data_IF_612965311989
#
_entry.id   IF_612965311989
#
_cell.length_a   1.000
_cell.length_b   1.000
_cell.length_c   1.000
_cell.angle_alpha   90.00
_cell.angle_beta   90.00
_cell.angle_gamma   90.00
#
_symmetry.space_group_name_H-M   'P 1'
#
loop_
_entity.id
_entity.type
_entity.pdbx_description
1 polymer ?
#
# COMPACT_ATOMS: atom_id res chain seq x y z
N UNK A 1 -4.69 -7.72 11.10
CA UNK A 1 -4.88 -9.57 10.62
C UNK A 1 -3.95 -10.25 10.52
N UNK A 2 -3.43 -11.55 10.68
CA UNK A 2 -2.85 -11.95 9.98
C UNK A 2 -3.01 -13.06 8.93
N UNK A 3 -3.02 -13.14 7.78
CA UNK A 3 -3.71 -14.09 6.82
C UNK A 3 -2.09 -14.20 6.34
N UNK A 4 -1.90 -15.88 6.58
CA UNK A 4 -1.13 -16.88 5.94
C UNK A 4 -2.12 -17.89 4.95
N UNK A 5 -1.32 -17.92 3.99
CA UNK A 5 -1.57 -19.33 3.26
C UNK A 5 -0.60 -18.35 1.64
N UNK A 6 0.17 -19.92 1.28
CA UNK A 6 1.42 -19.86 0.27
C UNK A 6 1.45 -20.65 -0.89
N UNK A 7 0.13 -19.99 -1.50
CA UNK A 7 0.12 -20.69 -2.93
C UNK A 7 -0.48 -20.27 -3.73
N UNK A 8 -1.28 -19.31 -3.65
CA UNK A 8 -2.05 -18.74 -4.87
C UNK A 8 -1.95 -17.37 -4.45
N UNK A 9 -2.03 -16.28 -5.24
CA UNK A 9 -2.46 -15.17 -5.13
C UNK A 9 -3.36 -14.08 -3.94
N UNK A 10 -2.97 -13.28 -2.97
CA UNK A 10 -3.67 -13.37 -2.05
C UNK A 10 -4.85 -11.71 -3.12
N UNK A 11 -6.17 -12.17 -3.27
CA UNK A 11 -6.71 -11.44 -4.17
C UNK A 11 -7.76 -10.42 -3.44
N UNK A 12 -7.49 -9.92 -2.89
CA UNK A 12 -8.32 -8.58 -2.15
C UNK A 12 -9.90 -7.76 -2.25
N UNK A 13 -10.84 -8.29 -2.01
CA UNK A 13 -12.04 -7.79 -2.54
C UNK A 13 -11.75 -5.82 -2.18
N UNK A 14 -12.86 -5.38 -3.14
CA UNK A 14 -12.83 -3.93 -3.60
C UNK A 14 -12.92 -3.23 -2.22
N UNK A 15 -13.44 -3.61 -1.61
CA UNK A 15 -13.63 -2.75 0.07
C UNK A 15 -13.07 -3.59 1.63
N UNK A 16 -11.88 -4.57 0.96
CA UNK A 16 -11.55 -5.51 2.03
C UNK A 16 -11.42 -4.95 3.84
N UNK A 17 -10.15 -3.28 3.84
CA UNK A 17 -10.51 -2.67 4.48
C UNK A 17 -10.92 -1.48 4.49
N UNK A 18 -12.35 -1.15 3.69
CA UNK A 18 -12.70 -0.04 3.63
C UNK A 18 -13.85 0.09 5.14
N UNK A 19 -13.85 1.39 5.75
CA UNK A 19 -15.02 1.48 6.48
C UNK A 19 -14.86 1.44 7.68
N UNK A 20 -13.15 0.82 8.47
CA UNK A 20 -12.41 0.71 9.66
C UNK A 20 -11.85 1.89 9.93
N UNK A 21 -12.47 2.87 10.83
CA UNK A 21 -12.27 3.74 11.16
C UNK A 21 -11.40 3.79 12.16
N UNK A 22 -11.11 3.02 13.13
CA UNK A 22 -10.08 2.72 14.05
C UNK A 22 -9.27 1.80 13.66
N UNK A 23 -8.58 1.71 12.12
CA UNK A 23 -7.64 0.70 11.94
C UNK A 23 -6.57 1.72 11.97
N UNK A 24 -5.55 1.42 12.67
CA UNK A 24 -4.44 2.05 12.71
C UNK A 24 -2.96 1.75 12.16
N UNK A 25 -3.00 -0.23 12.38
CA UNK A 25 -1.80 -1.02 11.84
C UNK A 25 -2.56 -1.63 10.79
N UNK A 26 -1.84 -1.77 9.53
CA UNK A 26 -2.35 -2.81 8.35
C UNK A 26 -1.13 -3.69 7.98
N UNK A 27 -0.75 -4.58 8.22
CA UNK A 27 0.84 -5.37 7.97
C UNK A 27 -0.04 -6.89 6.82
N UNK A 28 0.36 -6.72 5.80
CA UNK A 28 0.07 -7.45 4.70
C UNK A 28 1.30 -8.22 3.53
N UNK A 29 2.26 -8.13 4.39
CA UNK A 29 3.87 -8.43 4.04
C UNK A 29 3.95 -9.98 3.58
N UNK A 30 4.41 -10.35 2.60
CA UNK A 30 4.83 -11.52 2.01
C UNK A 30 3.35 -12.40 1.53
N UNK A 31 2.69 -11.57 1.14
CA UNK A 31 0.88 -12.23 1.03
C UNK A 31 1.15 -12.48 -0.49
N UNK A 32 1.55 -12.23 -1.30
CA UNK A 32 1.74 -12.98 -2.75
C UNK A 32 0.32 -11.43 -3.55
N UNK A 33 0.06 -10.66 -2.93
CA UNK A 33 -0.70 -9.76 -3.81
C UNK A 33 -0.35 -8.78 -4.68
N UNK A 34 -0.95 -9.14 -5.74
CA UNK A 34 -0.47 -8.48 -7.30
C UNK A 34 -1.31 -7.25 -7.37
N UNK A 35 -2.48 -7.01 -6.74
CA UNK A 35 -2.90 -5.94 -7.34
C UNK A 35 -3.65 -5.31 -5.79
N UNK A 36 -4.04 -3.38 -6.01
CA UNK A 36 -4.52 -2.85 -4.82
C UNK A 36 -5.98 -2.83 -5.10
N UNK A 37 -7.15 -2.67 -5.27
CA UNK A 37 -8.42 -1.99 -5.74
C UNK A 37 -8.01 -0.85 -5.03
N UNK A 38 -8.84 0.00 -6.02
CA UNK A 38 -9.08 1.54 -5.55
C UNK A 38 -9.42 2.33 -4.19
N UNK A 39 -10.69 1.38 -3.88
CA UNK A 39 -11.20 1.78 -2.56
C UNK A 39 -11.07 0.87 -1.16
N UNK A 40 -9.87 0.37 -1.81
CA UNK A 40 -9.57 -0.65 -0.84
C UNK A 40 -8.90 -0.70 0.88
N UNK A 41 -8.69 0.74 0.95
CA UNK A 41 -8.28 1.35 2.34
C UNK A 41 -9.48 2.78 2.78
N UNK A 42 -10.71 2.65 1.94
CA UNK A 42 -11.81 4.21 1.88
C UNK A 42 -12.35 4.10 3.13
N UNK A 43 -11.92 5.06 3.80
CA UNK A 43 -12.45 5.71 4.82
C UNK A 43 -12.14 5.12 6.26
N UNK A 44 -11.07 4.73 6.25
CA UNK A 44 -9.78 4.11 7.07
C UNK A 44 -9.24 4.81 7.39
N UNK A 45 -9.75 6.36 8.39
CA UNK A 45 -8.81 7.66 7.94
C UNK A 45 -7.70 7.63 9.73
N UNK A 46 -8.05 6.81 10.28
CA UNK A 46 -6.75 6.35 11.21
C UNK A 46 -5.62 5.82 10.87
N UNK A 47 -5.44 5.38 9.75
CA UNK A 47 -4.28 4.42 9.40
C UNK A 47 -3.35 5.27 9.54
N UNK A 48 -2.34 4.34 10.38
CA UNK A 48 -0.91 5.36 10.67
C UNK A 48 0.30 4.37 9.93
N UNK A 49 -0.20 2.90 10.16
CA UNK A 49 1.11 2.45 9.15
C UNK A 49 0.20 1.09 8.43
N UNK A 50 1.48 1.21 7.59
CA UNK A 50 0.59 0.56 5.74
C UNK A 50 2.16 -0.12 5.23
N UNK A 51 2.05 -1.41 5.66
CA UNK A 51 3.15 -2.31 5.70
C UNK A 51 2.62 -3.62 4.55
N UNK A 52 3.19 -3.51 3.19
CA UNK A 52 2.64 -4.00 1.97
C UNK A 52 4.13 -4.37 1.26
N UNK A 53 5.40 -5.10 2.11
CA UNK A 53 6.53 -5.57 1.97
C UNK A 53 6.34 -6.67 1.02
N UNK A 54 7.34 -7.08 -0.20
CA UNK A 54 7.36 -8.54 -0.41
C UNK A 54 5.98 -9.19 -1.05
N UNK A 55 5.91 -8.20 -1.73
CA UNK A 55 4.12 -8.26 -2.99
C UNK A 55 4.71 -8.64 -4.01
N UNK A 56 3.82 -9.01 -4.78
CA UNK A 56 3.96 -8.90 -6.45
C UNK A 56 3.23 -8.36 -7.09
N UNK A 57 3.31 -6.12 -6.60
CA UNK A 57 2.57 -5.29 -7.13
C UNK A 57 3.34 -4.89 -8.05
N UNK A 58 2.46 -4.56 -9.78
CA UNK A 58 3.27 -3.80 -10.64
C UNK A 58 3.02 -3.05 -10.52
N UNK A 59 1.92 -2.33 -9.60
CA UNK A 59 1.23 -0.84 -9.96
C UNK A 59 0.85 -0.29 -9.09
N UNK A 60 0.04 0.63 -8.49
CA UNK A 60 -1.07 0.86 -7.61
C UNK A 60 -1.70 2.33 -7.97
N UNK A 61 -2.72 1.81 -7.67
CA UNK A 61 -3.63 3.12 -7.99
C UNK A 61 -3.71 4.43 -7.79
N UNK A 62 -3.55 5.89 -8.66
CA UNK A 62 -3.32 6.82 -8.03
C UNK A 62 -3.94 7.45 -6.64
N UNK A 63 -5.32 6.78 -6.39
CA UNK A 63 -6.58 7.30 -5.82
C UNK A 63 -6.32 6.09 -4.37
N UNK A 64 -5.31 5.33 -4.51
CA UNK A 64 -5.80 4.50 -3.32
C UNK A 64 -5.43 4.64 -2.19
N UNK A 65 -4.71 5.51 -1.59
CA UNK A 65 -4.21 6.56 -0.67
C UNK A 65 -4.70 7.38 -0.30
N UNK A 66 -5.87 7.53 -0.85
CA UNK A 66 -6.63 9.24 -0.28
C UNK A 66 -7.40 8.93 0.79
N UNK A 67 -7.05 9.78 1.29
CA UNK A 67 -7.59 9.94 2.79
C UNK A 67 -7.34 9.50 4.19
N UNK A 68 -5.79 9.06 3.89
CA UNK A 68 -5.34 8.52 4.68
C UNK A 68 -4.41 9.82 5.02
N UNK A 69 -4.83 10.53 5.73
CA UNK A 69 -3.74 11.84 5.98
C UNK A 69 -3.07 11.77 6.77
N UNK A 70 -3.53 11.16 8.35
CA UNK A 70 -2.20 10.64 9.18
C UNK A 70 -1.59 9.25 9.11
N UNK A 71 -1.33 8.73 8.17
CA UNK A 71 -0.42 7.57 7.69
C UNK A 71 1.25 8.57 8.07
N UNK A 72 1.53 7.29 8.58
CA UNK A 72 3.25 7.94 9.01
C UNK A 72 3.79 6.97 8.50
N UNK A 73 3.72 5.39 8.05
CA UNK A 73 4.22 4.53 7.37
C UNK A 73 3.98 4.02 6.78
N UNK A 74 4.07 4.16 5.09
CA UNK A 74 4.03 3.62 4.02
C UNK A 74 5.48 2.41 3.34
N UNK A 75 5.18 0.80 3.54
CA UNK A 75 5.92 0.37 2.99
C UNK A 75 5.67 -0.49 1.42
N UNK A 76 5.87 -0.27 0.61
CA UNK A 76 5.95 -1.07 -0.89
C UNK A 76 7.15 -1.39 -1.04
N UNK A 77 8.08 -2.02 -0.56
CA UNK A 77 9.45 -2.00 -0.49
C UNK A 77 9.57 -3.73 -1.39
N UNK A 78 10.69 -4.17 -2.07
CA UNK A 78 10.33 -5.37 -2.56
C UNK A 78 8.89 -5.72 -2.92
N UNK A 79 8.78 -5.04 -4.13
CA UNK A 79 7.20 -5.30 -4.83
C UNK A 79 7.98 -5.45 -6.19
N UNK A 80 6.95 -4.88 -7.07
CA UNK A 80 7.76 -4.99 -9.24
C UNK A 80 7.05 -3.47 -9.46
N UNK A 81 6.71 -2.53 -8.83
CA UNK A 81 6.93 -1.52 -8.94
C UNK A 81 7.73 -0.89 -10.19
N UNK A 82 7.45 -0.69 -11.60
CA UNK A 82 8.03 0.05 -12.41
C UNK A 82 7.90 1.28 -12.65
N UNK A 83 6.89 2.07 -11.54
CA UNK A 83 6.21 3.32 -11.27
C UNK A 83 5.74 3.84 -10.37
N UNK A 84 5.66 4.75 -9.88
CA UNK A 84 4.53 5.63 -8.53
C UNK A 84 4.08 6.76 -9.52
N UNK A 85 2.29 6.65 -9.28
CA UNK A 85 1.52 8.02 -9.83
C UNK A 85 2.07 8.78 -9.26
N UNK A 86 1.94 10.05 -10.62
CA UNK A 86 2.55 11.69 -9.87
C UNK A 86 1.81 12.01 -8.42
N UNK A 87 0.60 11.73 -8.34
CA UNK A 87 -0.45 11.70 -6.90
C UNK A 87 -0.73 10.77 -5.94
N UNK A 88 0.48 10.09 -6.26
CA UNK A 88 0.11 8.27 -5.43
C UNK A 88 0.42 8.97 -3.55
N UNK A 89 1.36 10.08 -3.31
CA UNK A 89 1.14 10.44 -2.16
C UNK A 89 0.30 11.91 -1.67
N UNK A 90 -0.31 12.08 -2.88
CA UNK A 90 -1.46 13.56 -2.37
C UNK A 90 -1.97 13.50 -1.41
N UNK A 91 -1.90 14.01 0.07
CA UNK A 91 -2.94 14.59 0.95
C UNK A 91 -2.34 13.38 1.96
N UNK A 92 -1.13 12.93 2.24
CA UNK A 92 -0.41 11.69 3.04
C UNK A 92 0.04 13.12 3.77
N UNK A 93 -0.27 14.24 3.99
CA UNK A 93 0.33 14.90 5.00
C UNK A 93 1.31 14.76 6.06
N UNK A 94 0.89 13.65 7.36
CA UNK A 94 1.58 12.81 7.85
C UNK A 94 2.79 11.54 7.61
N UNK A 95 2.96 11.29 6.44
CA UNK A 95 3.92 10.59 5.73
C UNK A 95 5.53 11.32 6.33
N UNK A 96 6.33 9.92 7.11
CA UNK A 96 6.93 10.32 7.53
C UNK A 96 8.17 9.31 6.95
N UNK A 97 7.98 8.07 6.58
CA UNK A 97 8.48 6.92 6.31
C UNK A 97 7.98 6.74 4.74
N UNK A 98 8.37 6.39 3.91
CA UNK A 98 8.14 5.75 2.44
C UNK A 98 9.38 4.94 2.23
N UNK A 99 8.85 3.52 2.27
CA UNK A 99 10.03 2.61 1.45
C UNK A 99 9.59 2.38 0.41
N UNK A 100 10.64 2.25 -0.41
CA UNK A 100 9.89 2.10 -2.42
C UNK A 100 11.61 0.84 -2.11
N UNK A 101 12.10 0.31 -1.56
CA UNK A 101 13.25 -0.05 -2.13
C UNK A 101 13.19 -1.85 -2.64
N UNK A 102 13.89 -1.99 -3.43
CA UNK A 102 13.93 -3.27 -4.10
C UNK A 102 12.52 -3.55 -5.23
N UNK A 103 12.13 -2.36 -5.46
CA UNK A 103 11.20 -2.19 -7.15
C UNK A 103 12.01 -2.13 -7.92
N UNK A 104 11.42 -1.80 -9.21
CA UNK A 104 11.78 -1.80 -10.53
C UNK A 104 11.53 -0.26 -11.05
N UNK A 105 11.80 0.53 -9.75
CA UNK A 105 11.34 1.93 -10.57
C UNK A 105 12.89 2.61 -11.24
N UNK A 106 12.71 2.72 -12.24
CA UNK A 106 14.03 4.04 -13.37
C UNK A 106 14.84 4.56 -11.71
N UNK A 107 16.12 4.56 -12.08
CA UNK A 107 17.07 5.06 -11.26
C UNK A 107 17.15 6.50 -11.59
N UNK A 108 16.79 7.55 -11.01
CA UNK A 108 16.85 9.16 -11.14
C UNK A 108 18.01 9.40 -11.86
N UNK A 109 18.30 9.44 -13.36
CA UNK A 109 19.70 9.48 -14.22
C UNK A 109 19.74 10.95 -13.71
N UNK A 110 21.25 11.04 -13.37
CA UNK A 110 22.02 12.74 -13.15
C UNK A 110 21.82 13.80 -14.39
#
# INVERSE_FOLDING_TARGET
>A
VYIFDNAAPLTLPELAFADLPALQHLELRTSSIRRLPELVFRNSSDLRQLLLSGNNLTGVPESVFRGLGVLEVLDLSHNRLSGVPERLLAGLAGLRVLNLAGNQLPTLSE
#
